data_IF_163196901456
#
_entry.id   IF_163196901456
#
_cell.length_a   1.000
_cell.length_b   1.000
_cell.length_c   1.000
_cell.angle_alpha   90.00
_cell.angle_beta   90.00
_cell.angle_gamma   90.00
#
_symmetry.space_group_name_H-M   'P 1'
#
loop_
_entity.id
_entity.type
_entity.pdbx_description
1 polymer ?
#
# COMPACT_ATOMS: atom_id res chain seq x y z
N UNK A 1 20.54 -17.28 2.87
CA UNK A 1 19.75 -16.35 2.29
C UNK A 1 19.77 -15.37 1.86
N UNK A 2 19.94 -13.87 0.94
CA UNK A 2 20.46 -12.70 1.17
C UNK A 2 19.49 -11.93 2.29
N UNK A 3 18.16 -12.33 2.63
CA UNK A 3 17.66 -12.39 4.15
C UNK A 3 18.53 -12.70 5.38
N UNK A 4 19.42 -13.50 5.12
CA UNK A 4 19.94 -13.87 6.49
C UNK A 4 20.89 -13.14 6.83
N UNK A 5 21.67 -11.73 5.76
CA UNK A 5 22.37 -11.13 5.96
C UNK A 5 22.29 -9.59 6.13
N UNK A 6 20.66 -9.80 6.47
CA UNK A 6 19.96 -8.32 7.06
C UNK A 6 20.23 -7.92 8.31
N UNK A 7 20.73 -8.32 9.08
CA UNK A 7 20.47 -8.33 10.67
C UNK A 7 19.42 -8.15 11.03
N UNK A 8 19.69 -8.28 12.56
CA UNK A 8 18.42 -8.39 13.87
C UNK A 8 17.87 -7.42 13.58
N UNK A 9 17.83 -6.21 13.50
CA UNK A 9 16.88 -5.07 12.72
C UNK A 9 16.03 -4.65 11.70
N UNK A 10 16.42 -5.94 10.40
CA UNK A 10 15.78 -5.69 9.22
C UNK A 10 14.28 -6.35 9.52
N UNK A 11 13.53 -5.81 9.51
CA UNK A 11 11.64 -6.31 9.18
C UNK A 11 11.45 -6.72 8.03
N UNK A 12 11.77 -7.71 7.19
CA UNK A 12 10.82 -8.31 5.92
C UNK A 12 9.11 -8.08 6.16
N UNK A 13 8.86 -7.90 4.98
CA UNK A 13 7.11 -8.43 4.95
C UNK A 13 7.31 -8.82 3.24
N UNK A 14 7.11 -10.35 3.48
CA UNK A 14 6.52 -11.29 2.68
C UNK A 14 5.47 -11.17 1.65
N UNK A 15 5.26 -10.87 0.53
CA UNK A 15 4.45 -10.18 -0.16
C UNK A 15 3.86 -11.34 -1.27
N UNK A 16 2.44 -12.03 -1.59
CA UNK A 16 2.63 -13.00 -3.28
C UNK A 16 2.32 -12.53 -4.55
N UNK A 17 3.28 -10.93 -4.56
CA UNK A 17 3.47 -10.17 -5.69
C UNK A 17 4.72 -9.42 -5.70
N UNK A 18 4.93 -8.75 -7.12
CA UNK A 18 6.35 -8.34 -7.26
C UNK A 18 6.19 -6.87 -6.60
N UNK A 19 6.86 -6.65 -5.76
CA UNK A 19 6.38 -5.52 -4.77
C UNK A 19 7.03 -4.04 -5.51
N UNK A 20 6.23 -3.77 -7.09
CA UNK A 20 6.88 -2.24 -7.66
C UNK A 20 5.52 -1.78 -7.09
N UNK A 21 5.91 -0.45 -6.95
CA UNK A 21 4.96 0.72 -6.72
C UNK A 21 3.27 0.87 -6.80
N UNK A 22 3.48 0.04 -8.17
CA UNK A 22 1.79 0.30 -8.53
C UNK A 22 1.11 -1.36 -7.49
N UNK A 23 1.77 -1.92 -7.57
CA UNK A 23 1.22 -3.61 -6.97
C UNK A 23 1.17 -2.96 -5.58
N UNK A 24 1.56 -1.82 -4.84
CA UNK A 24 1.72 -1.53 -3.25
C UNK A 24 0.97 -0.61 -3.03
N UNK A 25 0.66 0.52 -4.20
CA UNK A 25 -0.59 0.70 -3.95
C UNK A 25 -1.76 0.50 -4.38
N UNK A 26 -1.62 -0.37 -4.99
CA UNK A 26 -3.20 -1.47 -5.21
C UNK A 26 -3.57 -2.08 -3.95
N UNK A 27 -2.70 -2.87 -3.37
CA UNK A 27 -2.23 -3.88 -2.40
C UNK A 27 -3.12 -3.09 -1.02
N UNK A 28 -1.96 -1.71 -0.39
CA UNK A 28 -2.62 -0.64 0.50
C UNK A 28 -3.88 -0.04 0.72
N UNK A 29 -4.76 0.45 -0.90
CA UNK A 29 -5.93 0.56 -0.70
C UNK A 29 -6.85 -0.46 -0.34
N UNK A 30 -6.72 -1.68 -1.34
CA UNK A 30 -7.27 -3.20 -0.57
C UNK A 30 -7.55 -3.26 0.90
N UNK A 31 -5.81 -3.27 1.32
CA UNK A 31 -6.08 -3.52 2.68
C UNK A 31 -6.66 -2.11 3.72
N UNK A 32 -6.87 -1.06 3.17
CA UNK A 32 -7.58 0.00 3.66
C UNK A 32 -8.87 0.62 3.83
N UNK A 33 -9.40 0.06 2.93
CA UNK A 33 -10.44 0.46 2.08
C UNK A 33 -12.01 -0.03 3.13
N UNK A 34 -11.87 -1.37 3.62
CA UNK A 34 -12.65 -1.85 4.34
C UNK A 34 -12.73 -1.01 5.57
N UNK A 35 -11.93 -1.01 6.10
CA UNK A 35 -12.09 0.14 7.32
C UNK A 35 -11.94 1.79 7.13
N UNK A 36 -12.61 2.20 5.64
CA UNK A 36 -12.83 3.50 5.75
C UNK A 36 -14.65 3.09 5.73
N UNK A 37 -14.82 3.16 6.73
CA UNK A 37 -16.80 3.06 6.78
C UNK A 37 -17.11 4.34 7.62
N UNK A 38 -18.18 5.07 6.62
CA UNK A 38 -18.98 6.09 7.33
C UNK A 38 -19.66 5.88 8.49
N UNK A 39 -20.02 6.45 9.30
CA UNK A 39 -21.15 6.37 10.49
C UNK A 39 -21.75 7.71 9.77
N UNK A 40 -23.16 7.67 10.31
CA UNK A 40 -24.02 8.79 10.24
C UNK A 40 -24.31 9.57 8.47
N UNK A 41 -24.76 8.32 8.02
CA UNK A 41 -25.07 9.00 5.98
C UNK A 41 -23.96 10.72 5.76
N UNK A 42 -22.57 9.74 5.78
CA UNK A 42 -21.44 11.07 5.20
C UNK A 42 -20.69 9.84 3.75
N UNK A 43 -21.09 10.55 2.76
CA UNK A 43 -20.27 9.59 1.88
C UNK A 43 -18.58 9.61 1.95
N UNK A 44 -18.09 9.09 3.15
CA UNK A 44 -16.47 9.35 2.89
C UNK A 44 -15.99 7.55 2.51
N UNK A 45 -15.75 7.64 1.63
CA UNK A 45 -14.69 6.97 1.12
C UNK A 45 -13.43 7.12 0.70
N UNK A 46 -12.61 6.06 0.67
CA UNK A 46 -11.16 5.96 0.15
C UNK A 46 -11.05 6.39 -1.31
N UNK A 47 -10.77 7.55 -1.61
CA UNK A 47 -10.05 7.81 -3.01
C UNK A 47 -9.20 6.90 -3.75
N UNK A 48 -8.20 7.29 -3.71
CA UNK A 48 -7.04 6.58 -3.97
C UNK A 48 -5.57 6.56 -3.26
N UNK A 49 -4.70 5.53 -3.67
CA UNK A 49 -3.40 5.67 -2.68
C UNK A 49 -2.48 5.89 -3.67
N UNK A 50 -1.10 6.78 -2.82
CA UNK A 50 -0.59 7.37 -3.80
C UNK A 50 1.07 6.25 -3.22
N UNK A 51 2.09 5.63 -3.89
CA UNK A 51 3.09 5.13 -3.44
C UNK A 51 3.95 6.02 -4.15
N UNK A 52 4.84 6.31 -3.77
CA UNK A 52 6.02 7.16 -3.67
C UNK A 52 7.76 6.60 -3.59
N UNK A 53 8.35 6.39 -4.15
CA UNK A 53 9.83 5.53 -4.12
C UNK A 53 10.55 6.77 -4.15
N UNK A 54 10.16 7.69 -5.04
CA UNK A 54 11.04 8.51 -4.44
C UNK A 54 10.13 10.28 -4.43
N UNK A 55 11.00 11.14 -4.46
CA UNK A 55 10.26 12.33 -4.37
C UNK A 55 9.48 12.82 -5.32
N UNK A 56 9.79 12.54 -6.88
CA UNK A 56 9.59 12.78 -7.88
C UNK A 56 9.50 11.76 -8.86
N UNK A 57 9.17 10.59 -8.26
CA UNK A 57 8.40 9.25 -8.80
C UNK A 57 7.28 8.66 -7.93
N UNK A 58 6.13 8.37 -8.40
CA UNK A 58 4.98 7.92 -7.82
C UNK A 58 4.21 6.98 -8.73
N UNK A 59 3.54 5.94 -7.94
CA UNK A 59 2.23 5.21 -8.47
C UNK A 59 0.99 5.60 -7.90
N UNK A 60 -0.30 5.59 -8.79
CA UNK A 60 -1.64 6.18 -7.65
C UNK A 60 -2.84 4.56 -8.02
N UNK A 61 -2.84 4.50 -7.01
CA UNK A 61 -4.41 3.47 -7.80
C UNK A 61 -5.73 3.97 -7.14
N UNK A 62 -6.30 3.72 -7.58
CA UNK A 62 -8.43 4.23 -7.39
C UNK A 62 -9.10 3.39 -7.72
N UNK A 63 -10.25 3.38 -6.94
CA UNK A 63 -11.23 2.52 -7.27
C UNK A 63 -12.61 3.14 -8.07
N UNK A 64 -11.77 4.03 -9.28
CA UNK A 64 -13.28 4.31 -10.30
C UNK A 64 -13.95 3.14 -10.95
#
# INVERSE_FOLDING_TARGET
TALSHMGDEHRTLIVPFVPTAENLAKWAFEQVDPHIISSYGNSLRLRAFHVRETPKSWASWSAD
#
